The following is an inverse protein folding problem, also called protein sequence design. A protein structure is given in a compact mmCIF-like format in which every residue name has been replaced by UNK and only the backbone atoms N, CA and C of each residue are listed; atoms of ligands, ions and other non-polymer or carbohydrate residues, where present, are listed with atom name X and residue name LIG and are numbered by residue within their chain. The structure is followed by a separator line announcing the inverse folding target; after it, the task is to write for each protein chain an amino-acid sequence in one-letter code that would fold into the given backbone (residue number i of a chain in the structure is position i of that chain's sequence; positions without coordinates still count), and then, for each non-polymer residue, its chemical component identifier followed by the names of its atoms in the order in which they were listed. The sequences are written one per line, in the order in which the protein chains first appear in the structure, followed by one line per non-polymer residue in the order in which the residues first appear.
data_IF_517088021582
#
_entry.id   IF_517088021582
#
_cell.length_a   1.000
_cell.length_b   1.000
_cell.length_c   1.000
_cell.angle_alpha   90.00
_cell.angle_beta   90.00
_cell.angle_gamma   90.00
#
_symmetry.space_group_name_H-M   'P 1'
#
loop_
_entity.id
_entity.type
_entity.pdbx_description
1 polymer ?
#
# COMPACT_ATOMS: atom_id res chain seq x y z
N UNK A 1 -23.32 29.11 46.37
CA UNK A 1 -23.18 30.26 45.78
C UNK A 1 -22.21 30.61 45.43
N UNK A 2 -21.24 29.83 44.18
CA UNK A 2 -19.56 30.31 43.50
C UNK A 2 -19.90 31.42 42.51
N UNK A 3 -19.28 32.70 42.93
CA UNK A 3 -19.29 33.11 42.18
C UNK A 3 -18.73 33.36 40.72
N UNK A 4 -19.45 34.63 39.73
CA UNK A 4 -19.21 34.52 38.19
C UNK A 4 -17.47 34.45 38.11
N UNK A 5 -16.47 35.47 39.22
CA UNK A 5 -15.31 35.44 39.46
C UNK A 5 -14.22 34.80 38.62
N UNK A 6 -14.81 33.08 39.21
CA UNK A 6 -13.60 32.29 39.37
C UNK A 6 -13.70 31.82 37.91
N UNK A 7 -14.81 32.10 37.34
CA UNK A 7 -14.99 31.17 35.87
C UNK A 7 -13.95 31.85 34.62
N UNK A 8 -13.75 33.17 35.25
CA UNK A 8 -13.15 34.22 34.35
C UNK A 8 -11.61 34.35 34.07
N UNK A 9 -11.22 33.84 35.85
CA UNK A 9 -9.49 33.60 35.97
C UNK A 9 -9.14 32.67 35.77
N UNK A 10 -10.42 30.99 35.40
CA UNK A 10 -9.49 29.87 34.77
C UNK A 10 -9.11 30.22 33.12
N UNK A 11 -10.30 30.80 32.48
CA UNK A 11 -9.90 30.97 31.19
C UNK A 11 -8.82 31.76 30.69
N UNK A 12 -8.70 33.34 31.89
CA UNK A 12 -7.37 33.77 31.35
C UNK A 12 -6.36 32.70 31.72
N UNK A 13 -6.17 32.11 32.62
CA UNK A 13 -4.76 31.12 32.86
C UNK A 13 -4.55 30.20 31.79
N UNK A 14 -6.24 29.49 30.91
CA UNK A 14 -5.60 28.58 30.48
C UNK A 14 -5.66 29.46 28.74
N UNK A 15 -5.94 30.63 28.19
CA UNK A 15 -5.61 31.74 27.54
C UNK A 15 -3.85 31.82 27.61
N UNK A 16 -3.29 31.60 28.47
CA UNK A 16 -2.37 32.53 28.87
C UNK A 16 -1.22 30.62 28.93
N UNK A 17 -1.51 29.72 29.06
CA UNK A 17 -0.99 28.82 28.95
C UNK A 17 -1.10 28.16 27.12
N UNK A 18 -1.94 28.89 27.16
CA UNK A 18 -2.12 28.04 25.24
C UNK A 18 -1.08 28.93 24.60
N UNK A 19 -0.85 30.26 24.83
CA UNK A 19 -0.41 31.78 24.41
C UNK A 19 1.53 30.76 24.72
N UNK A 20 1.39 30.23 25.58
CA UNK A 20 2.61 29.97 26.07
C UNK A 20 3.32 28.61 25.86
N UNK A 21 2.26 27.80 25.34
CA UNK A 21 2.27 26.66 24.66
C UNK A 21 2.40 26.99 22.99
N UNK A 22 2.23 28.16 22.47
CA UNK A 22 2.34 28.19 21.07
C UNK A 22 3.53 28.94 20.02
N UNK A 23 4.29 29.76 21.53
CA UNK A 23 5.25 30.04 21.31
C UNK A 23 6.58 29.18 21.97
N UNK A 24 6.65 27.96 22.33
CA UNK A 24 7.28 27.29 22.83
C UNK A 24 8.11 26.47 22.09
N UNK A 25 8.08 26.58 20.39
CA UNK A 25 8.86 25.88 19.51
C UNK A 25 8.76 26.73 17.87
N UNK A 26 9.04 27.74 17.84
CA UNK A 26 9.38 28.82 16.53
C UNK A 26 11.17 28.63 16.86
N UNK A 27 11.64 27.43 15.95
CA UNK A 27 13.25 27.67 16.04
C UNK A 27 13.51 28.84 15.45
N UNK A 28 14.42 29.68 15.93
CA UNK A 28 14.70 31.10 15.59
C UNK A 28 15.11 31.16 13.99
N UNK A 29 15.03 32.50 13.67
CA UNK A 29 15.53 32.18 12.06
C UNK A 29 16.35 31.90 11.83
N UNK A 30 17.81 32.20 12.86
CA UNK A 30 18.72 31.73 12.85
C UNK A 30 19.78 30.44 12.99
N UNK A 31 18.78 29.74 13.90
CA UNK A 31 19.01 28.50 13.99
C UNK A 31 18.51 27.87 12.66
N UNK A 32 17.96 27.94 12.12
CA UNK A 32 17.09 27.65 10.63
C UNK A 32 18.40 28.15 9.59
N UNK A 33 18.74 29.33 9.56
CA UNK A 33 20.11 29.43 8.72
C UNK A 33 20.95 28.90 9.62
N UNK A 34 21.50 28.39 10.34
CA UNK A 34 22.97 27.24 10.85
C UNK A 34 22.35 25.88 10.79
N UNK A 35 21.38 25.62 10.67
CA UNK A 35 21.15 24.15 10.05
C UNK A 35 21.26 24.36 8.80
N UNK A 36 21.00 24.86 7.84
CA UNK A 36 20.77 25.50 6.24
C UNK A 36 22.29 25.25 5.65
N UNK A 37 23.36 25.85 6.73
CA UNK A 37 24.79 25.83 6.46
C UNK A 37 25.39 24.43 6.71
N UNK A 38 24.47 23.97 7.63
CA UNK A 38 25.53 22.61 8.25
C UNK A 38 25.00 21.53 7.47
N UNK A 39 23.70 21.55 6.60
CA UNK A 39 23.27 20.25 5.57
C UNK A 39 23.65 21.29 4.13
N UNK A 40 24.22 22.09 3.97
CA UNK A 40 24.98 22.43 2.40
C UNK A 40 26.44 22.39 2.83
N UNK A 41 26.93 22.00 4.05
CA UNK A 41 28.60 21.59 4.05
C UNK A 41 28.73 20.06 3.96
N UNK A 42 27.57 19.41 5.05
CA UNK A 42 27.08 18.03 4.73
C UNK A 42 27.03 17.61 3.32
N UNK A 43 26.37 18.49 2.46
CA UNK A 43 25.97 18.19 0.68
C UNK A 43 27.12 18.24 -0.24
N UNK A 44 28.02 19.43 0.71
CA UNK A 44 29.50 19.72 -0.10
C UNK A 44 30.83 18.59 0.31
N UNK A 45 30.37 18.29 1.20
CA UNK A 45 31.11 16.77 1.87
C UNK A 45 30.99 15.74 1.16
N UNK A 46 29.93 15.30 0.86
CA UNK A 46 29.20 14.04 0.08
C UNK A 46 30.35 13.39 -0.99
N UNK A 47 31.26 12.87 -0.47
CA UNK A 47 31.66 11.87 -2.01
C UNK A 47 30.65 10.78 -2.37
N UNK A 48 30.31 11.07 -3.21
CA UNK A 48 29.58 10.45 -4.12
C UNK A 48 30.29 8.92 -4.48
N UNK A 49 31.72 9.14 -4.80
CA UNK A 49 32.23 7.88 -5.42
C UNK A 49 32.32 7.14 -3.99
N UNK A 50 32.50 7.26 -2.33
CA UNK A 50 32.95 6.85 -1.63
C UNK A 50 31.92 6.13 -1.16
N UNK A 51 30.60 6.78 -1.16
CA UNK A 51 29.24 6.05 -0.87
C UNK A 51 28.85 4.92 -2.14
N UNK A 52 28.97 5.06 -3.25
CA UNK A 52 28.72 3.82 -4.26
C UNK A 52 29.86 2.55 -4.08
N UNK A 53 30.98 2.74 -3.44
CA UNK A 53 32.28 1.92 -2.99
C UNK A 53 31.60 1.06 -2.11
N UNK A 54 31.31 1.78 -0.90
CA UNK A 54 30.60 1.37 0.21
C UNK A 54 28.84 -0.07 -0.03
N UNK A 55 28.64 0.73 -0.88
CA UNK A 55 27.60 -0.17 -1.36
C UNK A 55 27.68 -1.54 -2.21
N UNK A 56 28.87 -1.35 -2.91
CA UNK A 56 29.68 -2.36 -3.90
C UNK A 56 29.90 -3.03 -2.74
N UNK A 57 30.53 -2.47 -1.71
CA UNK A 57 31.09 -3.36 -0.43
C UNK A 57 30.13 -4.45 0.08
N UNK A 58 29.21 -3.59 0.46
CA UNK A 58 27.93 -4.25 1.37
C UNK A 58 27.07 -5.12 0.79
N UNK A 59 27.32 -4.66 -0.68
CA UNK A 59 26.36 -6.05 -2.01
C UNK A 59 27.23 -7.14 -2.11
N UNK A 60 28.65 -7.10 -1.71
CA UNK A 60 29.03 -8.21 -1.80
C UNK A 60 29.31 -9.36 -0.80
N UNK A 61 28.22 -10.30 -0.83
CA UNK A 61 27.91 -11.74 0.43
C UNK A 61 29.26 -11.76 0.96
N UNK A 62 29.40 -10.78 2.03
CA UNK A 62 30.37 -11.23 3.12
C UNK A 62 30.38 -12.98 3.67
N UNK A 63 31.17 -13.73 2.68
CA UNK A 63 31.20 -15.11 2.94
C UNK A 63 31.93 -15.56 4.65
N UNK A 64 30.72 -15.86 5.54
CA UNK A 64 31.13 -16.28 6.88
C UNK A 64 32.59 -16.25 7.64
N UNK A 65 33.21 -15.89 8.05
CA UNK A 65 35.10 -15.98 8.61
C UNK A 65 34.54 -16.91 9.57
N UNK A 66 34.66 -18.20 9.15
CA UNK A 66 35.24 -19.66 10.06
C UNK A 66 34.92 -20.55 9.29
N UNK A 67 35.60 -21.00 8.55
CA UNK A 67 35.61 -22.43 8.41
C UNK A 67 37.10 -23.01 7.74
N UNK A 68 37.53 -23.51 8.64
CA UNK A 68 39.15 -24.09 8.64
C UNK A 68 39.66 -25.02 7.46
N UNK A 69 40.83 -24.28 7.34
CA UNK A 69 41.70 -24.97 5.79
C UNK A 69 41.54 -26.46 5.50
N UNK A 70 41.00 -26.89 4.69
CA UNK A 70 41.80 -27.79 3.39
C UNK A 70 41.86 -27.15 2.15
N UNK A 71 43.39 -27.21 1.65
CA UNK A 71 43.17 -26.72 0.19
C UNK A 71 42.82 -27.41 -1.02
N UNK A 72 41.93 -26.59 -1.58
CA UNK A 72 41.38 -27.42 -2.93
C UNK A 72 41.31 -26.14 -3.84
N UNK A 73 42.60 -26.01 -4.55
CA UNK A 73 42.81 -24.74 -5.32
C UNK A 73 42.20 -25.15 -6.67
N UNK A 74 40.85 -24.45 -6.82
CA UNK A 74 39.87 -25.22 -8.51
C UNK A 74 40.50 -24.73 -9.53
N UNK A 75 40.74 -25.00 -10.62
CA UNK A 75 41.58 -24.97 -11.71
C UNK A 75 40.41 -24.01 -12.56
N UNK A 76 40.77 -22.50 -13.41
CA UNK A 76 39.90 -21.92 -13.99
C UNK A 76 39.81 -22.99 -15.42
N UNK A 77 38.64 -23.66 -15.96
CA UNK A 77 39.19 -24.19 -17.29
C UNK A 77 38.81 -22.66 -17.82
N UNK A 78 39.79 -22.23 -19.02
CA UNK A 78 39.55 -21.77 -20.28
C UNK A 78 38.86 -22.17 -21.34
N UNK A 79 38.36 -21.30 -22.20
CA UNK A 79 37.32 -21.91 -23.23
C UNK A 79 38.80 -22.14 -24.13
N UNK A 80 38.62 -23.78 -24.43
CA UNK A 80 39.23 -23.81 -25.79
C UNK A 80 39.49 -23.08 -27.59
N UNK A 81 40.04 -21.54 -27.94
CA UNK A 81 40.39 -22.10 -29.05
C UNK A 81 41.04 -20.60 -29.39
N UNK A 82 42.29 -21.04 -29.52
CA UNK A 82 43.62 -20.57 -30.22
C UNK A 82 44.59 -21.13 -30.41
N UNK A 83 44.79 -21.05 -31.54
CA UNK A 83 45.90 -21.77 -32.78
C UNK A 83 47.04 -22.25 -31.94
N UNK A 84 47.96 -23.45 -32.69
CA UNK A 84 49.30 -23.70 -32.35
C UNK A 84 50.21 -22.81 -32.63
N UNK A 85 51.60 -22.50 -32.27
CA UNK A 85 52.67 -22.49 -33.13
C UNK A 85 53.59 -23.62 -32.53
N UNK A 86 54.55 -24.05 -33.75
CA UNK A 86 55.61 -25.22 -33.25
C UNK A 86 56.77 -24.44 -31.93
N UNK A 87 57.22 -25.67 -32.05
CA UNK A 87 58.66 -25.96 -31.38
C UNK A 87 59.71 -25.86 -30.21
N UNK A 88 60.50 -26.11 -29.83
CA UNK A 88 62.28 -26.34 -29.01
C UNK A 88 61.55 -27.14 -27.82
N UNK A 89 62.76 -27.90 -27.19
CA UNK A 89 63.35 -29.46 -27.24
C UNK A 89 62.53 -29.45 -26.08
N UNK A 90 62.49 -31.38 -25.49
CA UNK A 90 62.27 -32.23 -24.96
C UNK A 90 64.02 -31.72 -23.77
N UNK A 91 63.96 -31.99 -22.17
CA UNK A 91 64.74 -32.93 -21.47
C UNK A 91 64.62 -33.98 -21.69
N UNK A 92 65.14 -35.30 -21.46
CA UNK A 92 64.83 -36.68 -21.05
C UNK A 92 64.73 -36.78 -19.58
N UNK A 93 63.74 -37.83 -19.43
CA UNK A 93 63.39 -38.09 -17.65
C UNK A 93 62.30 -39.08 -17.10
N UNK A 94 62.79 -40.58 -17.00
CA UNK A 94 61.78 -41.34 -16.66
C UNK A 94 60.70 -42.06 -17.01
N UNK A 95 60.33 -42.45 -18.15
CA UNK A 95 59.23 -43.44 -18.07
C UNK A 95 58.75 -44.11 -16.44
N UNK A 96 57.57 -43.29 -15.86
CA UNK A 96 56.35 -44.29 -15.18
C UNK A 96 55.38 -44.63 -15.95
N UNK A 97 55.36 -45.78 -16.24
CA UNK A 97 53.79 -46.48 -16.64
C UNK A 97 53.33 -46.31 -15.66
N UNK A 98 52.25 -45.35 -15.46
CA UNK A 98 51.29 -45.76 -14.46
C UNK A 98 49.69 -45.33 -15.66
N UNK A 99 49.60 -46.67 -16.17
CA UNK A 99 48.14 -47.23 -16.11
C UNK A 99 47.33 -46.97 -15.50
N UNK A 100 47.35 -45.15 -15.09
CA UNK A 100 45.65 -45.16 -14.25
C UNK A 100 44.92 -45.13 -14.77
N UNK A 101 44.52 -46.24 -15.33
CA UNK A 101 42.86 -46.46 -15.72
C UNK A 101 42.29 -45.46 -14.50
N UNK A 102 41.73 -44.22 -14.59
CA UNK A 102 41.11 -43.36 -14.39
C UNK A 102 39.65 -43.21 -15.30
N UNK A 103 39.25 -44.42 -15.75
CA UNK A 103 38.02 -44.40 -16.40
C UNK A 103 36.59 -44.48 -15.63
N UNK A 104 37.37 -43.54 -14.25
CA UNK A 104 35.81 -43.20 -13.25
C UNK A 104 35.89 -41.90 -13.34
N UNK A 105 35.83 -40.87 -14.38
CA UNK A 105 34.58 -40.11 -14.43
C UNK A 105 34.30 -40.02 -15.65
N UNK A 106 33.96 -40.70 -16.90
CA UNK A 106 33.82 -40.64 -17.91
C UNK A 106 32.30 -40.26 -17.75
N UNK A 107 31.55 -39.19 -17.43
CA UNK A 107 30.15 -38.84 -17.79
C UNK A 107 29.02 -40.06 -17.66
N UNK A 108 29.04 -40.13 -16.34
CA UNK A 108 27.99 -40.62 -16.01
C UNK A 108 26.66 -40.23 -16.91
N UNK A 109 25.85 -41.25 -17.78
CA UNK A 109 24.60 -40.12 -18.59
C UNK A 109 23.50 -40.02 -17.90
N UNK A 110 23.52 -40.37 -15.98
CA UNK A 110 22.78 -39.91 -15.35
C UNK A 110 22.92 -38.52 -14.42
N UNK A 111 24.62 -38.27 -14.33
CA UNK A 111 24.55 -36.57 -14.03
C UNK A 111 24.75 -35.73 -15.09
N UNK A 112 24.96 -36.44 -16.24
CA UNK A 112 24.12 -35.63 -17.58
C UNK A 112 22.82 -35.25 -18.01
N UNK A 113 21.94 -36.42 -17.41
CA UNK A 113 20.65 -36.08 -17.34
C UNK A 113 20.17 -35.07 -16.34
N UNK A 114 20.79 -35.08 -14.91
CA UNK A 114 20.88 -34.25 -13.96
C UNK A 114 21.14 -32.89 -14.06
N UNK A 115 22.09 -32.67 -15.26
CA UNK A 115 22.27 -31.38 -15.79
C UNK A 115 21.23 -31.08 -16.50
N UNK A 116 21.02 -31.50 -17.29
CA UNK A 116 20.02 -30.77 -18.49
C UNK A 116 18.72 -30.75 -17.79
N UNK A 117 18.16 -31.60 -17.00
CA UNK A 117 16.74 -31.14 -16.16
C UNK A 117 16.98 -29.84 -14.73
N UNK A 118 18.48 -30.00 -14.29
CA UNK A 118 18.61 -28.80 -13.86
C UNK A 118 18.59 -27.66 -14.05
N UNK A 119 19.23 -27.46 -15.51
CA UNK A 119 18.94 -26.58 -16.40
C UNK A 119 17.94 -25.77 -17.02
N UNK A 120 16.97 -26.72 -17.66
CA UNK A 120 15.81 -26.78 -17.94
C UNK A 120 14.65 -26.11 -16.35
N UNK A 121 14.86 -26.56 -15.15
CA UNK A 121 14.18 -25.94 -13.93
C UNK A 121 14.79 -24.34 -13.58
N UNK A 122 16.42 -24.60 -13.66
CA UNK A 122 16.95 -23.03 -13.61
C UNK A 122 15.97 -22.15 -14.90
N UNK A 123 16.47 -22.70 -15.98
CA UNK A 123 15.12 -21.95 -17.31
C UNK A 123 14.18 -21.56 -16.91
N UNK A 124 13.14 -22.75 -16.85
CA UNK A 124 11.83 -22.38 -15.79
C UNK A 124 11.45 -21.32 -14.89
N UNK A 125 12.40 -22.05 -13.86
CA UNK A 125 12.34 -20.59 -12.39
C UNK A 125 12.76 -19.38 -13.18
N UNK A 126 13.51 -19.21 -13.51
CA UNK A 126 14.06 -17.93 -14.27
C UNK A 126 13.05 -17.06 -15.44
N UNK A 127 12.09 -17.95 -15.93
CA UNK A 127 11.27 -17.36 -16.87
C UNK A 127 10.15 -16.75 -16.15
N UNK A 128 10.02 -17.81 -14.93
CA UNK A 128 8.77 -17.37 -14.15
C UNK A 128 8.92 -16.21 -13.65
N UNK A 129 9.99 -16.08 -12.88
CA UNK A 129 11.04 -14.72 -11.94
C UNK A 129 10.35 -13.41 -13.07
N UNK A 130 10.71 -13.65 -14.24
CA UNK A 130 11.06 -12.62 -15.58
C UNK A 130 9.48 -12.19 -14.82
N UNK A 131 8.25 -13.03 -15.65
CA UNK A 131 7.61 -12.56 -15.67
C UNK A 131 6.35 -11.96 -14.60
N UNK A 132 6.98 -12.98 -13.56
CA UNK A 132 6.22 -12.32 -12.35
C UNK A 132 7.14 -10.85 -11.98
N UNK A 133 7.91 -10.45 -12.12
CA UNK A 133 8.55 -8.68 -11.88
C UNK A 133 7.88 -8.11 -12.89
N UNK A 134 7.41 -8.23 -14.12
CA UNK A 134 6.98 -7.82 -14.99
C UNK A 134 5.50 -7.67 -14.79
N UNK A 135 4.57 -8.01 -14.03
CA UNK A 135 3.80 -8.57 -13.86
C UNK A 135 3.65 -7.27 -12.54
N UNK A 136 4.39 -7.43 -11.51
CA UNK A 136 4.39 -6.54 -10.52
C UNK A 136 4.88 -4.83 -10.60
N UNK A 137 5.75 -4.66 -12.04
CA UNK A 137 5.91 -3.16 -12.42
C UNK A 137 4.94 -2.51 -12.87
N UNK A 138 3.85 -3.70 -13.81
CA UNK A 138 2.93 -3.37 -14.45
C UNK A 138 1.86 -2.63 -13.08
N UNK A 139 1.63 -3.62 -12.05
CA UNK A 139 0.59 -3.01 -11.04
C UNK A 139 1.42 -2.16 -10.30
N UNK A 140 2.68 -1.81 -10.13
CA UNK A 140 3.25 -0.60 -9.62
C UNK A 140 3.03 0.53 -10.26
N UNK A 141 2.92 0.57 -11.68
CA UNK A 141 2.63 1.90 -12.77
C UNK A 141 1.00 2.12 -12.66
N UNK A 142 0.89 0.89 -12.96
CA UNK A 142 -1.00 1.22 -12.58
C UNK A 142 -1.44 1.81 -11.14
N UNK A 143 -0.75 1.58 -10.45
CA UNK A 143 -1.23 1.97 -8.91
C UNK A 143 -1.04 3.82 -8.80
N UNK A 144 0.27 3.79 -9.21
CA UNK A 144 0.51 5.43 -9.66
C UNK A 144 -0.36 6.01 -9.82
N UNK A 145 -0.55 5.63 -11.11
CA UNK A 145 -2.15 6.42 -12.25
C UNK A 145 -3.38 6.96 -11.22
N UNK A 146 -3.51 5.59 -10.48
CA UNK A 146 -4.67 5.56 -9.96
C UNK A 146 -4.53 7.14 -8.57
N UNK A 147 -3.42 6.34 -7.46
CA UNK A 147 -2.94 7.36 -7.03
C UNK A 147 -3.32 8.96 -7.58
N UNK A 148 -2.62 9.15 -8.91
CA UNK A 148 -2.53 10.54 -8.96
C UNK A 148 -3.63 11.16 -9.51
N UNK A 149 -4.64 10.21 -10.73
CA UNK A 149 -5.79 11.00 -10.76
C UNK A 149 -6.95 10.93 -9.61
N UNK A 150 -6.58 10.00 -8.56
CA UNK A 150 -7.20 10.52 -7.09
C UNK A 150 -6.97 11.25 -6.51
N UNK A 151 -5.51 11.71 -6.28
CA UNK A 151 -5.15 12.97 -5.89
C UNK A 151 -5.86 14.33 -6.25
N UNK A 152 -5.62 13.96 -7.70
CA UNK A 152 -6.50 15.20 -8.39
C UNK A 152 -7.78 15.49 -8.00
N UNK A 153 -8.33 14.61 -8.11
CA UNK A 153 -9.63 14.40 -7.84
C UNK A 153 -9.94 14.64 -6.95
N UNK A 154 -9.40 14.55 -5.81
CA UNK A 154 -9.82 14.92 -4.52
C UNK A 154 -9.52 16.49 -4.31
N UNK A 155 -8.16 16.99 -4.55
CA UNK A 155 -8.09 18.40 -4.82
C UNK A 155 -9.23 19.50 -5.33
N UNK A 156 -9.69 18.65 -6.59
CA UNK A 156 -10.98 19.61 -7.11
C UNK A 156 -12.11 19.54 -6.07
N UNK A 157 -12.35 18.13 -5.68
CA UNK A 157 -13.62 18.11 -5.05
C UNK A 157 -13.81 18.74 -3.46
N UNK A 158 -12.30 19.02 -2.98
CA UNK A 158 -12.48 19.62 -1.57
C UNK A 158 -12.92 21.42 -1.88
N UNK A 159 -12.29 21.75 -3.16
CA UNK A 159 -12.51 22.70 -3.53
C UNK A 159 -14.18 22.95 -3.95
N UNK A 160 -14.99 22.54 -4.89
CA UNK A 160 -16.08 22.01 -5.46
C UNK A 160 -17.51 22.02 -4.10
N UNK A 161 -16.82 20.96 -3.66
CA UNK A 161 -17.44 20.50 -2.15
C UNK A 161 -19.21 20.40 -2.90
N UNK A 162 -19.14 19.31 -3.88
CA UNK A 162 -20.81 18.93 -4.54
C UNK A 162 -21.51 18.16 -4.24
N UNK A 163 -22.99 18.55 -4.29
CA UNK A 163 -23.89 17.54 -3.81
C UNK A 163 -23.99 16.33 -4.68
N UNK A 164 -24.26 15.23 -3.86
CA UNK A 164 -24.06 13.98 -4.21
C UNK A 164 -25.16 13.62 -4.90
N UNK A 165 -25.61 13.13 -6.10
CA UNK A 165 -27.04 12.90 -6.77
C UNK A 165 -27.57 11.64 -5.61
N UNK A 166 -26.44 10.75 -5.52
CA UNK A 166 -26.93 9.45 -5.08
C UNK A 166 -27.96 9.58 -3.74
N UNK A 167 -28.45 8.55 -3.62
CA UNK A 167 -29.28 7.96 -2.14
C UNK A 167 -28.78 7.17 -1.70
N UNK A 168 -28.70 6.82 -0.30
CA UNK A 168 -28.60 5.87 0.24
C UNK A 168 -29.37 5.03 1.70
N UNK A 169 -29.87 4.33 0.92
CA UNK A 169 -30.95 3.60 1.81
C UNK A 169 -30.28 2.96 3.24
N UNK A 170 -30.90 3.09 4.65
CA UNK A 170 -30.56 2.63 5.53
C UNK A 170 -31.48 0.98 5.78
N UNK A 171 -32.66 1.61 5.46
CA UNK A 171 -34.07 0.80 5.63
C UNK A 171 -34.95 1.33 4.49
N UNK A 172 -35.85 0.73 4.21
CA UNK A 172 -37.09 0.92 3.75
C UNK A 172 -37.88 2.08 3.88
N UNK A 173 -37.70 2.30 5.60
CA UNK A 173 -37.99 3.70 5.94
C UNK A 173 -37.08 5.00 5.96
N UNK A 174 -36.06 4.83 5.73
CA UNK A 174 -35.01 5.88 6.54
C UNK A 174 -34.02 5.47 5.15
N UNK A 175 -34.17 6.99 3.92
CA UNK A 175 -33.68 7.37 3.12
C UNK A 175 -32.57 8.54 3.60
N UNK A 176 -31.43 8.66 2.87
CA UNK A 176 -30.36 10.13 3.09
C UNK A 176 -30.49 10.20 1.40
N UNK A 177 -30.44 11.56 1.60
CA UNK A 177 -30.33 12.10 0.17
C UNK A 177 -29.71 13.41 0.26
N UNK A 178 -29.65 14.43 -0.40
CA UNK A 178 -28.48 15.82 -0.60
C UNK A 178 -27.60 15.89 0.77
N UNK A 179 -26.26 14.60 0.18
CA UNK A 179 -25.79 14.61 0.52
C UNK A 179 -24.26 15.63 -0.05
N UNK A 180 -23.78 16.46 0.90
CA UNK A 180 -22.66 17.10 0.20
C UNK A 180 -20.94 16.75 0.59
N UNK A 181 -20.52 16.90 -0.03
CA UNK A 181 -18.71 16.63 0.01
C UNK A 181 -18.33 17.25 1.15
N UNK A 182 -17.69 16.82 2.16
CA UNK A 182 -17.22 17.63 3.10
C UNK A 182 -15.48 18.40 2.56
N UNK A 183 -14.80 16.89 2.91
CA UNK A 183 -13.07 16.43 2.87
C UNK A 183 -12.77 15.20 2.25
N UNK A 184 -12.06 15.13 1.66
CA UNK A 184 -11.55 13.58 0.91
C UNK A 184 -10.02 13.97 0.97
N UNK A 185 -9.48 12.70 0.94
CA UNK A 185 -7.73 12.00 1.10
C UNK A 185 -7.32 11.49 0.02
N UNK A 186 -6.24 11.04 -0.21
CA UNK A 186 -6.14 10.27 -1.24
C UNK A 186 -4.30 10.09 -0.92
N UNK A 187 -4.32 8.92 -0.93
CA UNK A 187 -2.98 8.14 0.20
C UNK A 187 -2.79 7.39 -0.29
N UNK A 188 -1.15 6.97 -0.55
CA UNK A 188 -0.88 5.30 -1.50
C UNK A 188 0.28 5.22 -0.13
N UNK A 189 0.35 3.37 -0.22
CA UNK A 189 1.68 2.98 0.52
C UNK A 189 2.26 1.95 0.04
N UNK A 190 4.08 1.93 0.19
CA UNK A 190 5.05 1.03 -0.58
C UNK A 190 5.02 -0.04 0.50
N UNK A 191 5.59 -1.34 -0.13
CA UNK A 191 5.83 -2.41 0.40
C UNK A 191 7.86 -2.30 0.57
N UNK A 192 8.03 -2.53 1.97
CA UNK A 192 9.33 -2.49 2.01
C UNK A 192 10.44 -4.32 1.37
N UNK A 193 9.69 -5.20 1.66
CA UNK A 193 10.27 -5.91 1.59
C UNK A 193 10.58 -6.45 0.13
N UNK A 194 10.46 -5.65 -1.00
CA UNK A 194 10.66 -6.06 -2.59
C UNK A 194 11.81 -4.99 -2.84
N UNK A 195 12.45 -6.01 -3.60
CA UNK A 195 13.56 -5.59 -4.43
C UNK A 195 13.44 -3.62 -5.40
N UNK A 196 12.50 -3.47 -4.60
CA UNK A 196 11.75 -1.88 -5.11
C UNK A 196 10.34 -2.07 -4.45
N UNK A 197 10.55 -0.39 -3.82
CA UNK A 197 9.81 0.14 -3.08
C UNK A 197 8.14 0.10 -3.77
N UNK A 198 7.70 -0.82 -3.94
CA UNK A 198 6.81 -0.79 -5.35
C UNK A 198 5.35 -0.75 -4.28
N UNK A 199 4.40 0.08 -4.98
CA UNK A 199 2.96 0.73 -4.18
C UNK A 199 2.37 -0.84 -4.00
N UNK A 200 1.89 -1.20 -2.56
CA UNK A 200 0.80 -1.89 -2.12
C UNK A 200 -0.23 -1.73 -2.16
N UNK A 201 -0.71 -0.40 -1.72
CA UNK A 201 -1.94 0.23 -1.60
C UNK A 201 -1.99 1.33 -1.85
N UNK A 202 -3.03 2.07 -2.37
CA UNK A 202 -4.04 3.06 -2.51
C UNK A 202 -5.10 3.40 -2.04
N UNK A 203 -5.22 4.69 -1.22
CA UNK A 203 -6.33 4.66 -0.08
C UNK A 203 -7.07 6.17 -0.82
N UNK A 204 -8.09 5.51 -0.87
CA UNK A 204 -9.35 7.29 -1.16
C UNK A 204 -10.43 6.95 -0.20
N UNK A 205 -10.39 8.09 0.41
CA UNK A 205 -11.89 8.41 1.55
C UNK A 205 -11.95 9.81 1.69
N UNK A 206 -13.47 9.75 2.08
CA UNK A 206 -13.97 11.24 1.92
C UNK A 206 -15.00 11.08 2.94
N UNK A 207 -15.56 12.22 3.65
CA UNK A 207 -16.57 12.31 4.17
C UNK A 207 -17.82 13.06 3.15
N UNK A 208 -19.47 12.90 4.12
CA UNK A 208 -20.18 13.14 3.43
C UNK A 208 -21.36 13.67 4.36
N UNK A 209 -22.36 14.46 4.29
CA UNK A 209 -22.56 15.35 5.60
C UNK A 209 -23.88 16.01 4.71
N UNK A 210 -25.62 15.28 5.19
CA UNK A 210 -26.60 16.68 4.96
C UNK A 210 -26.89 17.34 6.12
N UNK A 211 -27.58 18.35 6.27
CA UNK A 211 -27.94 18.93 7.18
C UNK A 211 -28.96 18.17 7.93
N UNK A 212 -29.93 17.46 7.17
CA UNK A 212 -30.85 17.03 7.56
C UNK A 212 -30.97 15.71 8.51
N UNK A 213 -31.44 15.89 9.68
CA UNK A 213 -31.04 14.67 10.80
C UNK A 213 -32.33 13.58 10.05
N UNK A 214 -32.21 12.19 10.28
CA UNK A 214 -33.13 11.10 10.15
C UNK A 214 -33.46 10.47 11.65
N UNK A 215 -34.92 11.01 11.90
CA UNK A 215 -35.78 10.26 13.21
C UNK A 215 -36.60 9.01 12.88
N UNK A 216 -36.25 7.98 13.51
CA UNK A 216 -36.92 6.78 13.07
C UNK A 216 -37.21 5.81 14.84
N UNK A 217 -38.91 5.42 14.90
CA UNK A 217 -39.04 4.51 15.78
C UNK A 217 -39.34 3.18 15.34
N UNK A 218 -38.85 2.47 16.76
CA UNK A 218 -38.66 0.94 16.03
C UNK A 218 -38.91 -0.12 17.42
N UNK A 219 -39.82 -1.27 17.55
CA UNK A 219 -40.00 -1.72 18.62
C UNK A 219 -38.76 -2.71 18.97
N UNK A 220 -38.93 -3.01 19.92
CA UNK A 220 -37.72 -3.54 20.95
C UNK A 220 -36.94 -4.53 19.97
N UNK A 221 -37.71 -5.84 19.10
CA UNK A 221 -36.88 -6.27 18.41
C UNK A 221 -36.45 -6.03 17.07
N UNK A 222 -36.89 -5.09 16.28
CA UNK A 222 -36.50 -4.11 15.41
C UNK A 222 -35.39 -3.18 15.78
N UNK A 223 -35.07 -2.46 16.60
CA UNK A 223 -34.59 -1.67 17.46
C UNK A 223 -32.75 -2.47 17.60
N UNK A 224 -33.06 -3.34 18.28
CA UNK A 224 -31.55 -4.23 18.44
C UNK A 224 -31.03 -4.50 16.74
N UNK A 225 -31.70 -5.14 15.99
CA UNK A 225 -31.17 -5.41 14.90
C UNK A 225 -31.07 -3.96 13.84
N UNK A 226 -32.15 -3.25 13.92
CA UNK A 226 -31.35 -1.53 13.38
C UNK A 226 -30.03 -0.85 13.81
N UNK A 227 -29.74 -1.03 15.48
CA UNK A 227 -28.82 -0.18 15.69
C UNK A 227 -27.48 -1.15 15.49
N UNK A 228 -27.50 -2.45 15.47
CA UNK A 228 -26.35 -3.29 14.88
C UNK A 228 -25.90 -2.59 13.40
N UNK A 229 -27.09 -2.47 12.56
CA UNK A 229 -27.11 -2.70 10.94
C UNK A 229 -26.66 -1.15 10.92
N UNK A 230 -26.58 0.16 11.80
CA UNK A 230 -26.34 1.09 11.60
C UNK A 230 -24.68 1.55 12.18
N UNK A 231 -24.40 0.51 13.26
CA UNK A 231 -23.19 0.50 13.89
C UNK A 231 -22.27 0.39 12.44
N UNK A 232 -22.25 -0.92 11.90
CA UNK A 232 -22.12 -1.83 11.10
C UNK A 232 -21.56 -1.18 9.59
N UNK A 233 -22.53 -0.17 9.76
CA UNK A 233 -22.26 1.22 8.31
C UNK A 233 -21.88 2.12 8.89
N UNK A 234 -21.09 2.20 10.17
CA UNK A 234 -20.52 3.28 10.79
C UNK A 234 -21.13 4.76 11.32
N UNK A 235 -22.41 5.03 10.81
CA UNK A 235 -23.11 6.02 11.18
C UNK A 235 -22.95 6.09 12.64
N UNK A 236 -23.48 7.63 12.88
CA UNK A 236 -23.31 8.28 13.89
C UNK A 236 -25.26 8.46 14.61
N UNK A 237 -25.60 7.77 15.59
CA UNK A 237 -26.79 8.16 15.98
C UNK A 237 -26.93 8.27 17.33
N UNK A 238 -28.48 8.67 17.91
CA UNK A 238 -28.69 9.19 19.28
C UNK A 238 -30.03 7.58 19.17
N UNK A 239 -30.04 7.35 20.33
CA UNK A 239 -31.29 5.80 20.70
C UNK A 239 -31.36 6.99 22.06
N UNK A 240 -33.07 6.73 22.33
CA UNK A 240 -33.85 7.39 23.24
C UNK A 240 -35.13 5.82 23.72
N UNK A 241 -34.91 5.15 24.22
CA UNK A 241 -35.62 3.98 25.14
C UNK A 241 -36.34 4.23 25.85
N UNK A 242 -37.44 3.88 25.34
CA UNK A 242 -39.25 4.17 25.73
C UNK A 242 -39.22 2.73 26.57
N UNK A 243 -39.51 2.74 27.98
CA UNK A 243 -39.48 1.49 28.54
C UNK A 243 -41.00 1.32 29.23
N UNK A 244 -41.53 -0.09 29.47
CA UNK A 244 -42.69 0.04 30.72
C UNK A 244 -42.74 -0.20 31.61
N UNK A 245 -43.63 0.03 32.31
CA UNK A 245 -43.69 0.22 33.77
C UNK A 245 -42.73 -1.47 34.51
N UNK A 246 -43.14 -2.44 33.71
CA UNK A 246 -41.90 -3.64 34.07
C UNK A 246 -40.72 -3.68 33.96
N UNK A 247 -40.14 -2.29 33.51
CA UNK A 247 -38.67 -2.09 32.63
C UNK A 247 -38.49 -3.02 31.18
N UNK A 248 -39.52 -3.32 30.68
CA UNK A 248 -39.31 -3.88 29.51
C UNK A 248 -39.28 -2.68 27.99
N UNK A 249 -38.41 -2.54 27.20
CA UNK A 249 -38.19 -1.95 25.87
C UNK A 249 -39.60 -1.75 25.09
N UNK A 250 -40.41 -0.94 24.96
CA UNK A 250 -41.54 -0.85 24.04
C UNK A 250 -41.38 -0.55 22.82
N UNK A 251 -40.39 1.06 22.64
CA UNK A 251 -39.96 1.35 21.32
C UNK A 251 -38.90 2.09 21.56
N UNK A 252 -37.76 2.14 20.50
CA UNK A 252 -36.35 3.40 20.88
C UNK A 252 -36.60 4.25 19.44
N UNK A 253 -36.67 5.25 19.99
CA UNK A 253 -36.36 6.15 19.24
C UNK A 253 -34.97 6.53 18.86
N UNK A 254 -34.36 6.49 17.21
CA UNK A 254 -33.15 6.82 17.09
C UNK A 254 -33.21 8.08 16.01
N UNK A 255 -31.93 8.95 16.37
CA UNK A 255 -31.73 9.87 15.77
C UNK A 255 -30.60 10.30 14.75
N UNK A 256 -30.63 9.81 13.76
CA UNK A 256 -29.45 9.15 12.88
C UNK A 256 -28.66 10.69 12.44
N UNK A 257 -27.41 10.91 12.48
CA UNK A 257 -26.78 11.92 12.09
C UNK A 257 -26.20 11.84 10.30
N UNK A 258 -26.89 12.33 9.27
CA UNK A 258 -26.69 12.18 7.86
C UNK A 258 -25.13 12.30 7.83
N UNK A 259 -23.94 11.87 8.25
CA UNK A 259 -22.74 12.28 8.06
C UNK A 259 -22.47 11.12 8.43
N UNK A 260 -20.87 10.40 7.65
CA UNK A 260 -20.69 9.20 7.12
C UNK A 260 -19.20 9.59 6.36
N UNK A 261 -18.10 8.50 6.56
CA UNK A 261 -17.41 7.95 5.87
C UNK A 261 -17.48 7.55 4.71
N UNK A 262 -16.74 7.58 3.49
CA UNK A 262 -16.80 6.61 2.31
C UNK A 262 -15.03 6.72 1.91
N UNK A 263 -15.09 5.28 1.91
CA UNK A 263 -13.71 4.53 1.66
C UNK A 263 -13.75 3.58 0.15
N UNK A 264 -12.33 4.08 -0.31
CA UNK A 264 -11.90 2.69 -1.34
C UNK A 264 -10.64 2.32 -1.33
N UNK A 265 -10.26 1.31 -0.96
CA UNK A 265 -8.60 1.03 -1.32
C UNK A 265 -8.60 0.14 -2.13
N UNK A 266 -7.23 0.12 -3.32
CA UNK A 266 -6.79 -0.26 -4.44
C UNK A 266 -5.72 -0.92 -3.72
N UNK A 267 -6.04 -2.27 -3.88
CA UNK A 267 -4.94 -3.03 -3.53
C UNK A 267 -3.93 -4.18 -4.21
N UNK A 268 -2.49 -4.04 -4.29
CA UNK A 268 -1.96 -5.28 -5.55
C UNK A 268 -2.44 -6.40 -4.70
N UNK A 269 -2.76 -7.66 -5.54
CA UNK A 269 -2.75 -9.17 -5.06
C UNK A 269 -1.60 -9.34 -6.10
N UNK A 270 -0.54 -9.50 -5.77
CA UNK A 270 0.63 -9.74 -6.65
C UNK A 270 1.01 -11.35 -7.00
N UNK A 271 -0.01 -11.95 -5.87
CA UNK A 271 -0.08 -13.41 -5.87
C UNK A 271 -1.20 -13.84 -7.18
N UNK A 272 -1.90 -13.09 -7.56
CA UNK A 272 -3.13 -13.07 -8.35
C UNK A 272 -2.87 -12.42 -9.80
N UNK A 273 -1.87 -11.31 -9.55
CA UNK A 273 -1.29 -10.69 -10.11
C UNK A 273 -3.34 -9.56 -10.79
N UNK A 274 -3.24 -8.99 -10.05
CA UNK A 274 -4.52 -8.45 -10.15
C UNK A 274 -4.74 -7.48 -8.72
N UNK A 275 -5.68 -6.62 -9.23
CA UNK A 275 -6.17 -4.99 -7.98
C UNK A 275 -7.13 -5.66 -7.33
N UNK A 276 -7.70 -5.44 -6.06
CA UNK A 276 -8.22 -5.41 -5.37
C UNK A 276 -9.28 -4.24 -4.97
N UNK A 277 -9.94 -4.07 -5.35
CA UNK A 277 -10.53 -2.53 -4.82
C UNK A 277 -11.87 -3.15 -4.17
N UNK A 278 -11.65 -1.99 -2.43
CA UNK A 278 -12.04 -2.39 -1.23
C UNK A 278 -12.95 -1.33 -0.83
N UNK A 279 -13.89 -1.74 -1.21
CA UNK A 279 -14.99 0.06 -0.76
C UNK A 279 -15.98 -0.29 0.07
N UNK A 280 -16.70 0.61 0.59
CA UNK A 280 -17.42 0.97 2.12
C UNK A 280 -17.87 1.96 1.77
N UNK A 281 -19.26 2.23 1.81
CA UNK A 281 -20.15 2.81 1.68
C UNK A 281 -20.45 3.92 0.29
N UNK A 282 -19.54 2.98 -0.71
CA UNK A 282 -19.14 4.09 -2.06
C UNK A 282 -20.99 3.93 -2.72
N UNK A 283 -20.99 2.21 -2.94
CA UNK A 283 -22.40 2.81 -3.91
C UNK A 283 -23.50 2.32 -3.43
N UNK A 284 -23.51 1.91 -1.87
CA UNK A 284 -24.51 1.48 -0.88
C UNK A 284 -23.95 1.35 0.60
N UNK A 285 -24.44 1.50 1.71
CA UNK A 285 -23.60 1.26 2.66
C UNK A 285 -23.62 0.25 3.04
N UNK A 286 -22.44 -0.54 3.70
CA UNK A 286 -21.79 -1.45 3.80
C UNK A 286 -20.15 -1.72 2.80
N UNK A 287 -20.01 -2.62 2.79
CA UNK A 287 -18.51 -3.24 2.05
C UNK A 287 -19.12 -4.14 0.65
N UNK A 288 -18.05 -3.37 -0.14
CA UNK A 288 -18.23 -4.10 -1.51
C UNK A 288 -16.78 -4.56 -1.33
N UNK A 289 -16.07 -5.23 -2.45
CA UNK A 289 -14.97 -5.80 -3.37
C UNK A 289 -15.10 -5.68 -4.75
N UNK A 290 -14.34 -5.59 -5.67
CA UNK A 290 -13.86 -5.64 -7.13
C UNK A 290 -12.49 -6.14 -7.36
N UNK A 291 -12.70 -6.80 -8.07
CA UNK A 291 -11.75 -7.37 -8.89
C UNK A 291 -11.12 -6.63 -10.30
N UNK A 292 -10.02 -6.05 -10.37
CA UNK A 292 -9.71 -5.13 -11.23
C UNK A 292 -8.44 -5.41 -11.87
N UNK A 293 -8.39 -5.84 -13.15
CA UNK A 293 -7.46 -5.88 -14.32
C UNK A 293 -6.43 -5.00 -14.42
N UNK A 294 -5.15 -4.86 -13.61
CA UNK A 294 -4.39 -4.01 -14.52
C UNK A 294 -4.12 -3.28 -15.88
N UNK A 295 -4.56 -4.54 -16.54
CA UNK A 295 -4.58 -3.71 -18.48
C UNK A 295 -5.57 -2.95 -18.07
N UNK A 296 -6.75 -3.04 -17.35
CA UNK A 296 -7.76 -2.64 -18.05
C UNK A 296 -8.01 -1.29 -17.19
N UNK A 297 -7.09 -0.93 -16.15
CA UNK A 297 -6.57 0.96 -15.55
C UNK A 297 -6.48 1.45 -16.71
N UNK A 298 -7.28 2.09 -17.24
CA UNK A 298 -7.21 3.00 -17.87
C UNK A 298 -8.00 4.95 -18.14
N UNK A 299 -7.87 5.53 -18.76
CA UNK A 299 -8.15 7.08 -18.04
C UNK A 299 -10.18 6.55 -18.15
N UNK A 300 -10.37 6.23 -19.28
CA UNK A 300 -12.12 5.79 -19.51
C UNK A 300 -12.32 4.80 -17.85
N UNK A 301 -11.97 4.33 -17.41
CA UNK A 301 -12.22 3.29 -16.48
C UNK A 301 -11.95 4.59 -14.75
N UNK A 302 -10.99 4.88 -14.54
CA UNK A 302 -10.83 6.21 -13.67
C UNK A 302 -11.96 7.32 -13.70
N UNK A 303 -12.30 8.15 -14.83
CA UNK A 303 -13.15 8.85 -14.90
C UNK A 303 -14.43 7.89 -14.82
N UNK A 304 -14.78 6.81 -15.10
CA UNK A 304 -16.26 6.05 -14.51
C UNK A 304 -16.40 6.01 -13.30
N UNK A 305 -14.89 5.76 -12.48
CA UNK A 305 -14.70 5.82 -11.03
C UNK A 305 -15.07 6.79 -10.36
N UNK A 306 -15.07 8.06 -11.11
CA UNK A 306 -15.19 9.37 -10.86
C UNK A 306 -16.63 9.78 -10.92
N UNK A 307 -17.22 9.47 -12.09
CA UNK A 307 -18.81 9.46 -11.83
C UNK A 307 -19.57 9.05 -10.83
N UNK A 308 -19.13 7.34 -10.28
CA UNK A 308 -19.53 7.01 -9.61
C UNK A 308 -18.90 7.34 -8.30
N UNK A 309 -18.23 7.83 -8.06
CA UNK A 309 -17.87 8.45 -6.53
C UNK A 309 -18.71 9.84 -6.34
N UNK A 310 -19.25 10.97 -7.39
CA UNK A 310 -20.39 11.29 -7.53
C UNK A 310 -21.71 11.00 -7.35
N UNK A 311 -21.89 10.00 -6.97
CA UNK A 311 -23.11 9.44 -7.32
C UNK A 311 -23.84 9.40 -8.92
N UNK A 312 -23.47 9.30 -9.38
CA UNK A 312 -24.22 9.84 -11.14
C UNK A 312 -23.79 8.33 -12.23
N UNK A 313 -24.65 7.94 -12.92
CA UNK A 313 -24.44 7.30 -13.40
C UNK A 313 -23.19 6.81 -13.84
N UNK A 314 -22.81 6.12 -13.69
CA UNK A 314 -21.53 4.96 -13.89
C UNK A 314 -21.47 3.32 -14.45
N UNK A 315 -20.52 3.27 -15.29
CA UNK A 315 -20.58 2.09 -16.22
C UNK A 315 -19.69 0.73 -14.97
N UNK A 316 -18.61 1.56 -14.49
CA UNK A 316 -17.73 1.15 -13.53
C UNK A 316 -17.72 -0.19 -13.04
N UNK A 317 -19.03 -0.27 -12.38
CA UNK A 317 -19.27 -1.74 -12.55
C UNK A 317 -19.66 -3.01 -13.13
N UNK A 318 -19.30 -2.72 -14.53
CA UNK A 318 -19.76 -3.24 -15.43
C UNK A 318 -18.05 -3.56 -16.29
N UNK A 319 -17.41 -2.54 -15.82
CA UNK A 319 -15.99 -2.77 -16.34
C UNK A 319 -15.40 -3.95 -15.57
N UNK A 320 -15.35 -3.74 -14.04
CA UNK A 320 -14.93 -4.36 -12.94
C UNK A 320 -15.65 -5.69 -12.79
N UNK A 321 -15.06 -7.00 -12.34
CA UNK A 321 -15.45 -7.91 -11.82
C UNK A 321 -15.98 -7.79 -10.77
N UNK A 322 -16.97 -8.19 -10.22
CA UNK A 322 -17.43 -8.31 -9.24
C UNK A 322 -16.94 -9.73 -8.73
#
# INVERSE_FOLDING_TARGET
MAGPQDKSSLEAAIGEAIRLKRDGHTRDQAEWEAMAEDLLRDIDSFDLDLAERKLRSEERPVKPAGLIETGVVFPKLAPEEAERPQSVPRPRGSSHQARGDSGVVARSGFLQELRVQARERQQQQSQEAVERNQANELLDKRLRQVFLYLHELVQQLNILRPTLERSYEISPRVVMKNLVWQEGFADYRTQSQSAGALIEMVSFSFQVASPRRLSVQFDAAAADRFRKQIFDFGLRFRMNERHNQRRQLLFADFDIDSEFSVSARWRADYEAAAIRLECRNLERLGNYTYRVDPASIDQELMDEFGHLVLGQPSRFPLLCRR
#
